data_IF_066053567231
#
_entry.id   IF_066053567231
#
_cell.length_a   1.000
_cell.length_b   1.000
_cell.length_c   1.000
_cell.angle_alpha   90.00
_cell.angle_beta   90.00
_cell.angle_gamma   90.00
#
_symmetry.space_group_name_H-M   'P 1'
#
loop_
_entity.id
_entity.type
_entity.pdbx_description
1 polymer ?
#
# COMPACT_ATOMS: atom_id res chain seq x y z
N UNK A 1 24.22 -1.11 -20.75
CA UNK A 1 23.61 -1.46 -19.71
C UNK A 1 22.37 -0.22 -19.41
N UNK A 2 21.37 -0.22 -19.10
CA UNK A 2 20.50 0.49 -18.73
C UNK A 2 20.70 1.19 -17.51
N UNK A 3 21.19 2.37 -16.86
CA UNK A 3 21.30 3.45 -15.60
C UNK A 3 19.61 4.20 -14.52
N UNK A 4 19.24 3.38 -14.20
CA UNK A 4 18.17 4.80 -13.31
C UNK A 4 18.98 5.77 -12.31
N UNK A 5 18.74 7.08 -12.65
CA UNK A 5 18.68 7.73 -11.18
C UNK A 5 17.59 8.23 -10.44
N UNK A 6 18.17 7.82 -9.43
CA UNK A 6 17.04 7.70 -8.59
C UNK A 6 17.13 8.75 -6.83
N UNK A 7 15.98 8.42 -6.02
CA UNK A 7 15.63 9.22 -4.80
C UNK A 7 15.44 7.85 -4.05
N UNK A 8 15.30 7.19 -2.79
CA UNK A 8 15.43 6.05 -2.15
C UNK A 8 13.63 6.13 -2.19
N UNK A 9 12.55 6.32 -1.68
CA UNK A 9 11.44 6.63 -1.43
C UNK A 9 10.74 6.75 -2.57
N UNK A 10 11.09 6.71 -3.95
CA UNK A 10 10.38 7.81 -4.76
C UNK A 10 9.62 6.72 -5.31
N UNK A 11 8.32 7.37 -5.32
CA UNK A 11 7.48 6.41 -6.51
C UNK A 11 7.26 6.43 -7.67
N UNK A 12 7.87 7.54 -8.38
CA UNK A 12 7.88 7.67 -9.88
C UNK A 12 8.95 6.62 -10.04
N UNK A 13 10.31 6.63 -9.30
CA UNK A 13 11.46 5.56 -9.67
C UNK A 13 10.66 4.07 -9.80
N UNK A 14 10.50 3.90 -8.71
CA UNK A 14 9.89 2.59 -8.37
C UNK A 14 8.58 2.24 -9.53
N UNK A 15 8.19 2.89 -10.04
CA UNK A 15 7.34 2.37 -11.20
C UNK A 15 8.54 1.62 -12.54
N UNK A 16 9.02 2.61 -12.75
CA UNK A 16 10.14 2.18 -14.06
C UNK A 16 10.98 1.01 -13.99
N UNK A 17 11.82 0.89 -12.37
CA UNK A 17 12.40 -0.19 -11.77
C UNK A 17 11.70 -1.67 -11.77
N UNK A 18 10.25 -1.20 -11.62
CA UNK A 18 9.03 -2.20 -11.23
C UNK A 18 9.21 -3.13 -13.00
N UNK A 19 8.98 -2.06 -13.63
CA UNK A 19 8.50 -2.02 -15.29
C UNK A 19 9.68 -3.08 -15.59
N UNK A 20 11.48 -2.95 -15.11
CA UNK A 20 12.51 -3.14 -16.04
C UNK A 20 12.43 -4.95 -15.29
N UNK A 21 12.12 -4.75 -13.50
CA UNK A 21 11.84 -6.24 -12.98
C UNK A 21 11.29 -7.17 -13.73
N UNK A 22 9.75 -6.83 -14.26
CA UNK A 22 8.73 -7.20 -14.97
C UNK A 22 9.42 -7.94 -16.76
N UNK A 23 9.87 -7.26 -16.87
CA UNK A 23 10.90 -7.17 -17.96
C UNK A 23 11.87 -7.90 -18.28
N UNK A 24 12.54 -8.33 -16.85
CA UNK A 24 13.73 -8.74 -16.69
C UNK A 24 14.88 -8.37 -17.52
N UNK A 25 14.90 -6.75 -17.12
CA UNK A 25 15.93 -6.21 -18.02
C UNK A 25 17.02 -5.72 -16.65
N UNK A 26 18.67 -5.74 -17.30
CA UNK A 26 19.42 -6.03 -16.55
C UNK A 26 19.63 -4.30 -16.59
N UNK A 27 20.08 -3.47 -14.95
CA UNK A 27 20.02 -2.03 -14.88
C UNK A 27 20.68 -1.70 -13.88
N UNK A 28 21.02 -0.29 -13.46
CA UNK A 28 21.89 -0.09 -12.08
C UNK A 28 20.98 1.30 -11.63
N UNK A 29 20.37 1.15 -10.25
CA UNK A 29 20.62 2.58 -10.20
C UNK A 29 21.63 3.21 -9.25
N UNK A 30 21.73 4.55 -9.82
CA UNK A 30 22.15 5.82 -9.30
C UNK A 30 21.29 6.51 -8.14
N UNK A 31 21.56 6.62 -6.71
CA UNK A 31 20.71 7.35 -6.06
C UNK A 31 21.53 8.57 -5.41
N UNK A 32 20.25 9.70 -5.85
CA UNK A 32 20.75 11.01 -5.63
C UNK A 32 20.28 11.86 -4.49
N UNK A 33 20.69 12.66 -3.57
CA UNK A 33 20.06 13.43 -2.69
C UNK A 33 19.20 14.53 -3.83
N UNK A 34 18.33 14.94 -3.25
CA UNK A 34 17.15 15.70 -3.69
C UNK A 34 17.24 17.14 -3.11
N UNK A 35 17.99 17.10 -1.79
CA UNK A 35 18.47 18.29 -1.12
C UNK A 35 19.52 18.94 -1.68
N UNK A 36 20.51 18.35 -2.08
CA UNK A 36 21.86 18.47 -2.75
C UNK A 36 22.01 18.00 -3.98
N UNK A 37 21.66 18.45 -4.87
CA UNK A 37 21.52 17.43 -6.22
C UNK A 37 22.53 17.71 -6.98
N UNK A 38 23.33 16.77 -7.51
CA UNK A 38 24.86 17.21 -8.20
C UNK A 38 24.85 17.59 -9.18
N UNK A 39 25.72 18.36 -9.72
CA UNK A 39 25.65 18.86 -10.93
C UNK A 39 25.19 18.53 -12.26
N UNK A 40 26.06 17.52 -12.28
CA UNK A 40 25.77 16.26 -13.56
C UNK A 40 24.39 15.90 -13.52
N UNK A 41 23.38 15.37 -12.50
CA UNK A 41 22.50 15.34 -12.47
C UNK A 41 21.25 16.59 -12.72
N UNK A 42 21.63 17.60 -13.38
CA UNK A 42 21.02 18.64 -13.16
C UNK A 42 21.72 19.49 -14.77
N UNK A 43 22.51 19.00 -15.24
CA UNK A 43 23.14 18.75 -16.96
C UNK A 43 22.00 18.34 -17.56
N UNK A 44 21.98 16.91 -16.92
CA UNK A 44 20.92 15.68 -17.84
C UNK A 44 19.66 15.71 -17.84
N UNK A 45 19.18 16.64 -16.57
CA UNK A 45 17.67 16.34 -16.34
C UNK A 45 17.06 17.82 -16.18
N UNK A 46 16.84 18.36 -17.20
CA UNK A 46 15.57 19.60 -17.60
C UNK A 46 15.02 20.04 -16.43
N UNK A 47 14.23 19.46 -15.66
CA UNK A 47 13.36 19.60 -14.81
C UNK A 47 14.00 19.20 -13.20
N UNK A 48 15.45 18.99 -13.24
CA UNK A 48 16.05 18.62 -12.18
C UNK A 48 15.17 17.52 -11.46
N UNK A 49 14.72 16.29 -11.81
CA UNK A 49 13.70 15.92 -11.34
C UNK A 49 14.03 14.20 -11.55
N UNK A 50 13.82 13.48 -10.78
CA UNK A 50 13.77 11.68 -11.13
C UNK A 50 12.37 11.27 -11.34
N UNK A 51 12.58 10.21 -11.94
CA UNK A 51 13.36 9.59 -12.70
C UNK A 51 14.39 9.82 -13.38
N UNK A 52 15.38 10.03 -14.09
CA UNK A 52 15.73 10.05 -15.20
C UNK A 52 16.55 8.45 -15.63
N UNK A 53 16.27 8.15 -17.01
CA UNK A 53 16.85 6.38 -17.19
C UNK A 53 17.69 7.36 -18.49
N UNK A 54 19.06 6.56 -18.19
CA UNK A 54 20.17 6.73 -19.29
C UNK A 54 20.19 5.81 -19.84
N UNK A 55 20.05 5.66 -21.21
CA UNK A 55 20.07 4.37 -21.76
C UNK A 55 21.76 3.88 -22.15
N UNK A 56 21.53 2.82 -22.79
CA UNK A 56 23.02 1.86 -23.29
C UNK A 56 23.56 3.06 -24.30
N UNK A 57 22.97 3.67 -25.06
CA UNK A 57 23.82 5.05 -25.78
C UNK A 57 24.37 5.94 -25.11
N UNK A 58 23.75 6.38 -23.91
CA UNK A 58 24.50 7.21 -22.93
C UNK A 58 23.22 8.89 -23.29
N UNK A 59 21.91 8.14 -23.73
CA UNK A 59 21.01 8.93 -24.04
C UNK A 59 20.19 9.44 -22.46
N UNK A 60 20.10 10.70 -22.08
CA UNK A 60 19.06 10.65 -20.79
C UNK A 60 17.71 10.89 -21.25
N UNK A 61 16.71 10.34 -20.54
CA UNK A 61 15.54 10.30 -20.88
C UNK A 61 14.44 10.91 -19.60
N UNK A 62 13.79 12.05 -19.75
CA UNK A 62 12.74 12.10 -18.40
C UNK A 62 11.50 12.13 -18.54
N UNK A 63 10.96 12.49 -17.26
CA UNK A 63 9.28 11.91 -17.03
C UNK A 63 9.30 10.47 -17.65
N UNK A 64 8.46 10.14 -16.48
CA UNK A 64 8.42 8.52 -15.67
C UNK A 64 7.18 8.10 -16.68
N UNK A 65 6.45 8.61 -17.76
CA UNK A 65 5.64 7.96 -18.52
C UNK A 65 6.55 7.65 -20.03
N UNK A 66 6.95 8.90 -19.96
CA UNK A 66 7.73 8.55 -21.53
C UNK A 66 8.94 8.06 -21.37
N UNK A 67 9.92 7.30 -19.97
CA UNK A 67 10.65 6.63 -20.05
C UNK A 67 9.94 5.24 -20.44
N UNK A 68 8.03 4.95 -19.92
CA UNK A 68 7.84 3.46 -19.40
C UNK A 68 7.29 3.16 -21.31
N UNK A 69 7.26 4.29 -21.69
CA UNK A 69 6.70 4.53 -23.28
C UNK A 69 8.13 3.31 -23.64
N UNK A 70 8.88 4.28 -24.05
CA UNK A 70 10.39 4.11 -24.62
C UNK A 70 10.78 2.59 -24.20
N UNK A 71 10.72 2.26 -23.09
CA UNK A 71 10.96 1.07 -22.25
C UNK A 71 9.67 -0.36 -23.02
N UNK A 72 8.72 0.40 -23.84
CA UNK A 72 7.25 -0.70 -24.58
C UNK A 72 8.08 -0.79 -26.01
N UNK A 73 8.77 0.44 -26.18
CA UNK A 73 8.73 0.76 -27.76
C UNK A 73 10.47 -0.39 -28.31
N UNK A 74 11.60 0.21 -27.11
CA UNK A 74 12.63 -0.20 -27.90
C UNK A 74 12.70 -2.10 -27.08
N UNK A 75 12.31 -2.48 -26.21
CA UNK A 75 12.26 -3.70 -25.82
C UNK A 75 10.90 -4.39 -25.73
N UNK A 76 11.13 -5.88 -25.53
CA UNK A 76 9.90 -7.24 -25.81
C UNK A 76 8.96 -6.73 -24.69
N UNK A 77 7.55 -6.22 -25.29
CA UNK A 77 6.29 -5.60 -24.20
C UNK A 77 6.22 -6.73 -23.28
N UNK A 78 5.35 -6.67 -21.93
CA UNK A 78 5.01 -7.71 -21.10
C UNK A 78 4.04 -8.35 -21.51
N UNK A 79 3.17 -7.92 -22.26
CA UNK A 79 2.15 -8.30 -22.97
C UNK A 79 2.24 -8.23 -24.75
N UNK A 80 2.00 -9.72 -25.27
CA UNK A 80 2.08 -9.99 -26.45
C UNK A 80 0.49 -9.57 -27.27
N UNK A 81 0.67 -8.82 -28.37
CA UNK A 81 -0.34 -8.59 -29.58
C UNK A 81 -1.12 -7.90 -28.56
N UNK A 82 -1.19 -6.93 -28.30
CA UNK A 82 -2.28 -5.69 -27.71
C UNK A 82 -2.54 -4.69 -28.55
N UNK A 83 -3.91 -4.39 -29.15
CA UNK A 83 -4.07 -3.34 -29.70
C UNK A 83 -3.85 -1.86 -29.98
N UNK A 84 -3.77 -1.07 -30.46
CA UNK A 84 -3.45 0.33 -30.31
C UNK A 84 -4.49 1.03 -29.35
N UNK A 85 -5.70 0.47 -29.56
CA UNK A 85 -6.46 1.18 -28.43
C UNK A 85 -6.06 0.45 -27.23
N UNK A 86 -6.03 -1.03 -26.97
CA UNK A 86 -5.87 -1.61 -25.82
C UNK A 86 -4.72 -0.49 -25.10
N UNK A 87 -3.55 -0.34 -25.74
CA UNK A 87 -2.41 0.23 -25.50
C UNK A 87 -2.49 1.76 -24.97
N UNK A 88 -3.54 2.37 -25.65
CA UNK A 88 -3.99 3.66 -25.30
C UNK A 88 -4.77 3.47 -23.81
N UNK A 89 -5.71 2.61 -23.86
CA UNK A 89 -6.50 2.10 -22.48
C UNK A 89 -5.69 1.81 -21.10
N UNK A 90 -4.27 1.24 -21.53
CA UNK A 90 -3.29 0.97 -20.49
C UNK A 90 -2.51 2.28 -20.01
N UNK A 91 -2.32 2.96 -20.89
CA UNK A 91 -2.12 4.26 -20.76
C UNK A 91 -2.57 5.35 -19.67
N UNK A 92 -3.92 5.32 -20.37
CA UNK A 92 -4.53 5.74 -19.30
C UNK A 92 -5.00 5.45 -17.97
N UNK A 93 -5.06 3.97 -17.86
CA UNK A 93 -4.97 3.64 -16.38
C UNK A 93 -3.40 3.74 -15.74
N UNK A 94 -1.95 3.69 -16.13
CA UNK A 94 -0.82 4.38 -15.82
C UNK A 94 -0.96 5.61 -15.36
N UNK A 95 -1.45 6.06 -16.24
CA UNK A 95 -1.62 7.93 -16.07
C UNK A 95 -2.16 7.60 -14.75
N UNK A 96 -3.37 7.16 -14.85
CA UNK A 96 -4.73 7.44 -13.14
C UNK A 96 -3.25 7.36 -11.89
N UNK A 97 -2.66 5.83 -12.48
CA UNK A 97 -2.21 5.80 -10.97
C UNK A 97 -0.80 6.77 -10.51
N UNK A 98 -0.31 7.11 -11.41
CA UNK A 98 0.96 8.12 -11.63
C UNK A 98 0.50 9.53 -10.84
N UNK A 99 -0.84 9.76 -11.33
CA UNK A 99 -1.32 11.05 -10.38
C UNK A 99 -1.53 11.47 -9.08
N UNK A 100 -1.86 9.82 -8.79
CA UNK A 100 -2.27 9.41 -6.93
C UNK A 100 -0.64 9.13 -6.14
N UNK A 101 0.48 9.13 -6.91
CA UNK A 101 1.67 8.99 -6.33
C UNK A 101 1.51 10.03 -4.54
N UNK A 102 1.52 10.75 -5.27
CA UNK A 102 2.15 12.72 -4.20
C UNK A 102 0.65 12.64 -3.35
N UNK A 103 -0.63 12.46 -4.07
CA UNK A 103 -1.76 12.36 -2.99
C UNK A 103 -1.64 11.14 -1.65
N UNK A 104 -1.09 10.01 -2.21
CA UNK A 104 -0.83 9.31 -1.63
C UNK A 104 0.51 9.67 -0.16
N UNK A 105 2.04 10.07 -0.85
CA UNK A 105 2.48 10.93 0.22
C UNK A 105 2.19 11.59 1.11
N UNK A 106 1.27 12.67 0.27
CA UNK A 106 0.57 13.92 0.84
C UNK A 106 -0.01 13.12 2.27
N UNK A 107 -1.05 11.62 2.14
CA UNK A 107 -2.22 11.37 3.15
C UNK A 107 -1.01 10.55 4.18
N UNK A 108 0.39 9.79 3.75
CA UNK A 108 0.64 8.96 4.45
C UNK A 108 1.34 10.51 5.54
N UNK A 109 1.72 11.43 5.49
CA UNK A 109 2.52 13.07 6.12
C UNK A 109 0.94 13.96 6.64
N UNK A 110 -0.33 12.99 7.12
CA UNK A 110 -0.93 13.85 7.90
C UNK A 110 -0.50 14.11 9.27
N UNK A 111 -0.90 15.05 9.84
CA UNK A 111 -0.69 15.50 11.22
C UNK A 111 -1.66 15.06 12.16
N UNK A 112 -2.58 14.72 11.22
CA UNK A 112 -4.04 14.27 12.63
C UNK A 112 -4.22 13.16 11.67
N UNK A 113 -6.13 12.87 12.21
CA UNK A 113 -6.78 12.23 12.19
C UNK A 113 -7.57 12.64 11.04
N UNK A 114 -8.21 13.93 11.17
CA UNK A 114 -8.88 14.00 9.95
C UNK A 114 -8.57 14.54 8.61
N UNK A 115 -6.92 15.11 8.67
CA UNK A 115 -6.32 15.61 7.81
C UNK A 115 -6.22 14.27 7.35
N UNK A 116 -5.68 12.73 7.76
CA UNK A 116 -5.30 11.68 7.48
C UNK A 116 -7.05 11.58 6.52
N UNK A 117 -8.12 11.44 7.28
CA UNK A 117 -8.93 11.04 6.56
C UNK A 117 -9.18 12.02 4.88
N UNK A 118 -9.76 13.20 5.12
CA UNK A 118 -10.17 13.83 4.21
C UNK A 118 -8.66 13.64 2.84
N UNK A 119 -7.25 13.56 3.27
CA UNK A 119 -6.38 13.44 1.94
C UNK A 119 -7.21 12.05 1.73
N UNK A 120 -7.27 10.79 2.48
CA UNK A 120 -7.37 9.48 2.07
C UNK A 120 -8.53 9.37 1.14
N UNK A 121 -9.83 10.28 1.40
CA UNK A 121 -10.68 10.64 0.31
C UNK A 121 -10.45 10.40 -0.83
N UNK A 122 -9.67 11.36 -1.02
CA UNK A 122 -8.91 11.64 -2.65
C UNK A 122 -8.40 10.23 -2.97
N UNK A 123 -7.97 9.25 -2.59
CA UNK A 123 -7.24 7.90 -2.69
C UNK A 123 -8.53 7.08 -2.80
N UNK A 124 -9.33 7.25 -2.08
CA UNK A 124 -10.34 6.14 -2.25
C UNK A 124 -11.24 6.52 -3.07
N UNK A 125 -11.18 7.61 -3.69
CA UNK A 125 -12.30 7.86 -5.00
C UNK A 125 -11.47 6.84 -6.13
N UNK A 126 -9.94 7.05 -6.22
CA UNK A 126 -9.48 6.36 -6.98
C UNK A 126 -9.17 4.31 -6.88
N UNK A 127 -9.34 4.11 -5.89
CA UNK A 127 -9.13 2.98 -5.82
C UNK A 127 -10.67 2.25 -5.64
N UNK A 128 -12.04 3.35 -5.55
CA UNK A 128 -13.22 2.50 -6.36
C UNK A 128 -13.41 2.76 -7.79
N UNK A 129 -12.63 3.69 -8.40
CA UNK A 129 -12.67 2.88 -9.84
C UNK A 129 -11.54 1.86 -10.15
N UNK A 130 -11.30 1.40 -9.66
CA UNK A 130 -9.98 0.80 -10.25
C UNK A 130 -10.72 -1.01 -9.53
N UNK A 131 -11.09 -0.86 -8.58
CA UNK A 131 -12.16 -2.02 -8.08
C UNK A 131 -13.75 -2.38 -8.94
N UNK A 132 -13.94 -1.25 -9.40
CA UNK A 132 -15.37 -1.76 -10.75
C UNK A 132 -14.69 -2.70 -11.82
N UNK A 133 -13.25 -2.04 -12.36
CA UNK A 133 -13.08 -2.36 -13.07
C UNK A 133 -11.92 -3.87 -13.26
N UNK A 134 -11.68 -4.25 -11.80
CA UNK A 134 -10.63 -5.40 -11.72
C UNK A 134 -11.45 -6.55 -11.73
N UNK A 135 -11.35 -7.34 -12.80
CA UNK A 135 -11.86 -8.80 -13.20
C UNK A 135 -11.70 -9.67 -11.98
N UNK A 136 -11.63 -11.48 -12.33
CA UNK A 136 -10.99 -12.43 -11.35
C UNK A 136 -9.82 -11.81 -10.83
N UNK A 137 -8.94 -11.56 -11.75
CA UNK A 137 -7.50 -11.60 -11.54
C UNK A 137 -6.76 -12.78 -12.06
N UNK A 138 -5.40 -12.67 -11.50
CA UNK A 138 -5.38 -11.91 -10.52
C UNK A 138 -4.52 -10.72 -10.35
N UNK A 139 -4.36 -10.31 -11.74
CA UNK A 139 -3.69 -9.35 -12.07
C UNK A 139 -4.49 -8.10 -12.70
N UNK A 140 -4.26 -6.83 -13.03
CA UNK A 140 -5.20 -5.88 -13.35
C UNK A 140 -6.03 -6.32 -14.84
N UNK A 141 -5.53 -7.10 -15.62
CA UNK A 141 -5.98 -7.96 -17.45
C UNK A 141 -6.30 -9.12 -16.79
N UNK A 142 -6.40 -9.60 -15.76
CA UNK A 142 -6.72 -11.19 -15.51
C UNK A 142 -5.20 -12.07 -15.26
N UNK A 143 -5.22 -12.85 -16.40
CA UNK A 143 -4.02 -13.82 -15.73
C UNK A 143 -2.24 -13.36 -16.04
N UNK A 144 -2.23 -12.43 -16.71
CA UNK A 144 -0.19 -11.90 -17.07
C UNK A 144 -0.66 -10.40 -16.55
N UNK A 145 0.85 -9.96 -16.09
CA UNK A 145 1.28 -8.62 -15.96
C UNK A 145 1.12 -7.92 -16.66
N UNK A 146 1.08 -6.64 -16.47
CA UNK A 146 1.06 -5.67 -17.40
C UNK A 146 1.16 -4.51 -17.36
N UNK A 147 1.62 -3.14 -17.90
CA UNK A 147 2.38 -1.75 -17.57
C UNK A 147 1.82 -0.98 -16.41
N UNK A 148 -0.12 -1.46 -16.93
CA UNK A 148 -1.47 -0.65 -15.60
C UNK A 148 -0.51 -2.10 -14.06
N UNK A 149 -0.27 -2.51 -13.74
CA UNK A 149 0.11 -3.80 -12.37
C UNK A 149 1.71 -3.05 -12.28
N UNK A 150 2.26 -2.61 -13.18
CA UNK A 150 3.80 -2.19 -12.66
C UNK A 150 3.96 -0.33 -12.81
N UNK A 151 2.44 0.16 -12.77
CA UNK A 151 1.97 1.70 -12.38
C UNK A 151 1.36 2.02 -11.41
N UNK A 152 1.21 0.99 -10.75
CA UNK A 152 -0.27 0.81 -10.14
C UNK A 152 1.10 0.07 -8.64
N UNK A 153 1.90 -0.78 -8.46
CA UNK A 153 2.16 -1.74 -7.83
C UNK A 153 3.01 -0.05 -6.79
N UNK A 154 3.88 0.85 -7.22
CA UNK A 154 4.02 1.60 -6.12
C UNK A 154 3.05 2.31 -5.20
N UNK A 155 2.02 2.31 -5.51
CA UNK A 155 0.24 3.03 -4.18
C UNK A 155 0.59 1.45 -3.55
N UNK A 156 0.37 0.08 -3.92
CA UNK A 156 0.18 -1.15 -3.33
C UNK A 156 1.38 -1.70 -2.22
N UNK A 157 2.40 -1.37 -3.15
CA UNK A 157 2.83 -1.82 -2.05
C UNK A 157 3.94 -0.75 -0.83
N UNK A 158 3.61 0.54 -0.80
CA UNK A 158 3.34 1.49 0.15
C UNK A 158 2.06 1.01 0.91
N UNK A 159 1.00 0.98 0.19
CA UNK A 159 -0.17 0.76 1.21
C UNK A 159 0.24 -0.53 1.72
N UNK A 160 0.67 -1.54 1.73
CA UNK A 160 1.01 -2.52 2.26
C UNK A 160 1.86 -3.03 3.34
N UNK A 161 2.92 -1.51 3.05
CA UNK A 161 4.16 -1.07 3.99
C UNK A 161 3.24 -0.91 5.44
N UNK A 162 2.73 0.36 5.03
CA UNK A 162 1.51 1.25 6.36
C UNK A 162 1.16 0.43 6.64
N UNK A 163 0.07 -1.26 6.06
CA UNK A 163 -0.29 -2.28 6.61
C UNK A 163 -0.44 -2.49 7.67
N UNK A 164 1.21 -3.28 7.45
CA UNK A 164 2.38 -4.20 7.87
C UNK A 164 2.79 -3.36 9.17
N UNK A 165 2.83 -2.13 9.46
CA UNK A 165 3.88 -1.42 10.80
C UNK A 165 2.50 -0.61 11.28
N UNK A 166 1.48 -0.42 10.78
CA UNK A 166 0.54 0.11 12.09
C UNK A 166 -0.91 -0.54 11.77
N UNK A 167 -1.10 -1.66 11.12
CA UNK A 167 -2.11 -2.26 10.61
C UNK A 167 -3.68 -1.14 9.80
N UNK A 168 -3.16 0.10 9.60
CA UNK A 168 -4.20 0.89 8.81
C UNK A 168 -4.00 0.30 7.39
N UNK A 169 -4.80 -0.67 7.22
CA UNK A 169 -5.29 -0.50 5.47
C UNK A 169 -5.93 0.18 4.75
N UNK A 170 -5.25 1.01 3.84
CA UNK A 170 -5.55 2.06 2.99
C UNK A 170 -6.81 1.60 1.98
N UNK A 171 -6.54 -0.03 1.72
CA UNK A 171 -7.54 -0.23 0.43
C UNK A 171 -8.17 -1.40 1.37
N UNK A 172 -8.90 -1.04 2.83
CA UNK A 172 -9.31 -2.01 3.59
C UNK A 172 -11.22 -2.53 2.56
N UNK A 173 -11.85 -1.49 2.08
CA UNK A 173 -12.92 -1.18 1.46
C UNK A 173 -12.81 -1.53 0.26
N UNK A 174 -12.09 -1.95 -0.60
CA UNK A 174 -11.81 -2.62 -1.98
C UNK A 174 -11.28 -3.98 -1.46
N UNK A 175 -11.88 -4.90 -1.91
CA UNK A 175 -11.43 -6.26 -1.48
C UNK A 175 -10.83 -6.68 -2.86
N UNK A 176 -11.28 -6.56 -3.99
CA UNK A 176 -10.47 -7.11 -5.14
C UNK A 176 -9.34 -5.98 -5.60
N UNK A 177 -8.65 -5.19 -4.83
CA UNK A 177 -7.88 -4.52 -4.71
C UNK A 177 -6.62 -4.82 -3.57
N UNK A 178 -7.40 -5.34 -2.98
CA UNK A 178 -6.48 -6.07 -1.70
C UNK A 178 -5.97 -7.84 -2.22
N UNK A 179 -6.87 -8.38 -2.74
CA UNK A 179 -6.34 -9.33 -3.61
C UNK A 179 -5.54 -9.59 -4.51
N UNK A 180 -5.45 -7.89 -5.19
CA UNK A 180 -4.44 -7.84 -7.00
C UNK A 180 -3.20 -7.07 -5.89
N UNK A 181 -3.23 -6.49 -4.77
CA UNK A 181 -2.22 -6.24 -4.13
C UNK A 181 -1.89 -7.34 -3.70
N UNK A 182 -1.82 -8.19 -2.80
CA UNK A 182 -1.49 -9.14 -2.15
C UNK A 182 -0.75 -10.77 -3.64
N UNK A 183 -1.73 -9.85 -4.37
CA UNK A 183 -0.86 -10.71 -5.86
C UNK A 183 0.56 -10.21 -5.97
N UNK A 184 0.33 -9.03 -6.60
CA UNK A 184 1.58 -8.00 -6.94
C UNK A 184 2.83 -8.41 -6.00
N UNK A 185 2.35 -8.46 -4.42
CA UNK A 185 3.07 -8.72 -3.60
C UNK A 185 4.40 -9.91 -3.26
N UNK A 186 3.10 -11.19 -4.25
CA UNK A 186 3.82 -12.14 -4.31
C UNK A 186 4.77 -12.44 -4.92
N UNK A 187 4.71 -11.58 -6.32
CA UNK A 187 5.31 -11.82 -7.42
C UNK A 187 6.98 -11.96 -6.84
N UNK A 188 7.44 -11.13 -6.24
CA UNK A 188 8.43 -10.47 -5.67
C UNK A 188 8.67 -9.35 -6.48
N UNK A 189 8.59 -8.73 -6.82
CA UNK A 189 8.94 -7.61 -7.80
C UNK A 189 9.10 -6.59 -7.23
N UNK A 190 7.93 -6.08 -6.36
CA UNK A 190 7.87 -5.21 -5.54
C UNK A 190 9.18 -5.08 -4.70
N UNK A 191 9.75 -5.93 -4.13
CA UNK A 191 11.18 -6.05 -3.41
C UNK A 191 12.02 -5.65 -4.09
N UNK A 192 12.29 -6.22 -5.33
CA UNK A 192 13.04 -6.50 -6.15
C UNK A 192 13.30 -5.05 -6.75
N UNK A 193 12.23 -4.17 -7.03
CA UNK A 193 12.16 -2.71 -7.39
C UNK A 193 12.61 -1.77 -6.91
N UNK A 194 13.09 -1.63 -5.80
CA UNK A 194 13.39 -1.06 -4.49
C UNK A 194 14.79 -0.98 -4.19
N UNK A 195 15.41 -0.92 -3.24
CA UNK A 195 16.79 -0.93 -2.56
C UNK A 195 16.49 -1.16 -1.24
N UNK A 196 17.66 -2.12 -0.66
CA UNK A 196 17.08 -2.98 0.59
C UNK A 196 17.38 -1.85 2.20
N UNK A 197 17.51 -0.21 1.77
CA UNK A 197 17.16 0.37 2.72
C UNK A 197 15.95 1.13 2.54
N UNK A 198 14.82 0.63 1.64
CA UNK A 198 13.74 1.35 1.34
C UNK A 198 12.77 0.87 2.28
N UNK A 199 12.63 -0.05 2.83
CA UNK A 199 11.95 -0.33 3.86
C UNK A 199 12.04 0.79 5.45
N UNK A 200 13.13 0.48 5.51
CA UNK A 200 13.94 1.39 6.64
C UNK A 200 13.89 3.20 6.37
N UNK A 201 13.93 3.70 5.26
CA UNK A 201 14.13 5.02 4.76
C UNK A 201 12.61 5.77 4.61
N UNK A 202 11.56 4.77 4.07
CA UNK A 202 10.37 4.83 4.02
C UNK A 202 9.91 4.69 5.38
N UNK A 203 9.91 3.73 6.08
CA UNK A 203 9.37 4.21 7.72
C UNK A 203 9.67 4.85 8.46
N UNK A 204 11.02 5.32 8.68
CA UNK A 204 11.64 6.78 9.15
C UNK A 204 11.29 8.40 8.81
N UNK A 205 10.59 7.75 7.51
CA UNK A 205 10.01 9.21 7.14
C UNK A 205 8.31 9.35 6.99
N UNK A 206 7.82 8.31 6.81
CA UNK A 206 6.65 8.70 7.09
C UNK A 206 5.65 8.13 8.46
N UNK A 207 6.22 6.72 9.01
CA UNK A 207 5.92 6.75 10.16
C UNK A 207 6.69 6.72 11.49
N UNK A 208 7.15 8.19 11.12
CA UNK A 208 7.87 8.95 12.48
C UNK A 208 6.43 9.57 12.99
N UNK A 209 6.92 10.25 14.81
CA UNK A 209 6.54 10.88 15.16
C UNK A 209 6.11 12.80 15.15
N UNK A 210 6.29 12.63 13.62
CA UNK A 210 5.56 14.27 13.34
C UNK A 210 4.25 13.78 12.82
N UNK A 211 4.24 12.32 12.29
CA UNK A 211 3.27 11.82 11.39
C UNK A 211 2.01 11.31 12.16
N UNK A 212 -0.01 11.75 12.25
CA UNK A 212 -0.45 10.47 12.64
C UNK A 212 -0.18 9.27 12.64
N UNK A 213 -0.04 8.85 11.48
CA UNK A 213 0.77 7.19 10.93
C UNK A 213 1.62 6.72 11.85
N UNK A 214 2.61 7.69 12.70
CA UNK A 214 3.36 7.07 12.98
C UNK A 214 3.28 7.35 14.47
N UNK A 215 2.49 8.39 15.16
CA UNK A 215 2.07 8.59 16.50
C UNK A 215 1.12 7.21 16.82
N UNK A 216 0.41 7.61 16.02
CA UNK A 216 -1.18 6.88 16.75
C UNK A 216 -1.83 5.60 16.37
N UNK A 217 -1.29 4.56 15.61
CA UNK A 217 -1.72 4.10 14.89
C UNK A 217 -0.42 2.65 15.21
N UNK A 218 -0.42 1.91 15.43
CA UNK A 218 0.67 0.92 15.93
C UNK A 218 0.28 -1.02 15.82
N UNK A 219 0.35 -1.91 14.74
CA UNK A 219 -0.19 -2.94 14.92
C UNK A 219 0.31 -3.60 16.56
N UNK A 220 -0.84 -3.72 17.33
CA UNK A 220 -0.58 -4.73 18.38
C UNK A 220 0.05 -5.98 18.26
N UNK A 221 1.66 -6.36 18.77
CA UNK A 221 1.78 -7.10 18.49
C UNK A 221 1.52 -8.23 19.65
N UNK A 222 1.63 -9.52 18.81
CA UNK A 222 1.02 -10.85 19.94
C UNK A 222 1.69 -11.03 21.46
N UNK A 223 2.84 -10.67 21.00
CA UNK A 223 4.09 -10.70 21.98
C UNK A 223 3.95 -9.82 23.29
N UNK A 224 3.30 -8.68 22.42
CA UNK A 224 3.41 -7.70 24.36
C UNK A 224 1.85 -7.88 24.42
N UNK A 225 0.94 -8.88 24.55
CA UNK A 225 -0.11 -9.15 24.67
C UNK A 225 -0.05 -10.37 25.89
N UNK A 226 1.07 -10.20 26.84
CA UNK A 226 1.76 -11.07 27.40
C UNK A 226 2.60 -10.36 28.83
N UNK A 227 2.07 -9.66 29.61
CA UNK A 227 2.21 -9.52 30.93
C UNK A 227 0.75 -8.34 30.96
N UNK A 228 -0.14 -8.31 31.66
CA UNK A 228 -1.45 -7.19 32.49
C UNK A 228 -2.61 -7.43 31.33
N UNK A 229 -2.90 -8.77 31.13
CA UNK A 229 -4.46 -8.59 31.14
C UNK A 229 -5.21 -7.76 30.20
N UNK A 230 -4.61 -7.04 29.00
CA UNK A 230 -5.33 -6.14 28.04
C UNK A 230 -5.00 -6.80 26.71
N UNK A 231 -5.98 -7.69 26.11
CA UNK A 231 -5.22 -7.86 24.59
C UNK A 231 -6.93 -7.50 24.16
N UNK A 232 -6.69 -6.90 23.00
CA UNK A 232 -7.55 -6.23 22.02
C UNK A 232 -8.34 -7.23 21.27
N UNK A 233 -9.54 -7.50 20.43
CA UNK A 233 -10.11 -7.85 19.36
C UNK A 233 -9.27 -7.67 17.89
N UNK A 234 -9.01 -8.47 17.55
CA UNK A 234 -8.64 -8.38 15.72
C UNK A 234 -8.94 -7.20 15.23
N UNK A 235 -9.88 -6.24 15.51
CA UNK A 235 -10.83 -4.79 14.41
C UNK A 235 -10.22 -3.77 15.61
N UNK A 236 -10.01 -3.75 16.11
CA UNK A 236 -9.56 -2.24 17.21
C UNK A 236 -8.58 -2.05 17.99
N UNK A 237 -7.84 -1.94 17.57
CA UNK A 237 -6.88 -1.41 19.05
C UNK A 237 -6.80 -0.35 20.07
N UNK A 238 -7.77 -0.37 20.86
CA UNK A 238 -8.23 0.62 22.10
C UNK A 238 -7.77 0.90 22.84
N UNK A 239 -7.14 2.34 22.69
CA UNK A 239 -6.69 3.16 23.55
C UNK A 239 -7.29 3.18 24.86
N UNK A 240 -6.93 2.42 26.01
CA UNK A 240 -7.25 2.97 27.26
C UNK A 240 -6.51 4.52 27.64
N UNK A 241 -7.49 5.52 27.45
CA UNK A 241 -7.04 7.15 28.14
C UNK A 241 -6.22 6.64 29.79
N UNK A 242 -5.32 7.52 30.03
CA UNK A 242 -4.42 7.29 31.26
C UNK A 242 -5.09 7.81 32.79
N UNK A 243 -6.50 7.61 32.57
CA UNK A 243 -6.32 7.83 33.88
C UNK A 243 -8.33 6.58 34.08
N UNK A 244 -8.71 5.70 33.57
CA UNK A 244 -9.75 4.79 33.78
C UNK A 244 -8.95 3.56 34.44
N UNK A 245 -9.48 3.06 35.55
CA UNK A 245 -9.03 1.88 36.58
C UNK A 245 -9.08 0.69 35.52
N UNK A 246 -8.54 -0.56 35.72
CA UNK A 246 -8.16 -2.07 34.89
C UNK A 246 -10.04 -2.07 34.66
N UNK A 247 -10.68 -2.47 35.64
CA UNK A 247 -12.36 -2.95 35.86
C UNK A 247 -12.95 -2.39 34.31
N UNK A 248 -12.59 -1.32 33.94
CA UNK A 248 -13.34 -0.79 33.10
C UNK A 248 -13.14 -0.76 31.38
N UNK A 249 -12.27 -1.48 30.84
CA UNK A 249 -12.18 -1.90 29.46
C UNK A 249 -12.89 -3.18 28.95
N UNK A 250 -13.46 -3.62 29.87
CA UNK A 250 -14.36 -5.02 29.66
C UNK A 250 -16.03 -5.16 30.07
N UNK A 251 -16.83 -3.56 30.58
CA UNK A 251 -18.13 -3.77 30.89
C UNK A 251 -19.07 -4.35 29.55
N UNK A 252 -19.08 -4.86 29.39
CA UNK A 252 -20.37 -5.10 28.09
C UNK A 252 -21.80 -4.59 28.06
N UNK A 253 -21.96 -3.51 28.94
CA UNK A 253 -22.81 -2.51 28.78
C UNK A 253 -22.76 -1.34 28.52
N UNK A 254 -22.19 -0.92 27.44
CA UNK A 254 -22.14 0.52 26.19
C UNK A 254 -21.63 0.23 25.27
N UNK A 255 -22.43 -1.51 24.21
CA UNK A 255 -22.84 -1.01 23.11
C UNK A 255 -23.97 -0.02 22.86
N UNK A 256 -24.19 0.66 22.42
CA UNK A 256 -25.03 1.85 21.97
C UNK A 256 -26.19 0.76 20.92
N UNK A 257 -27.58 0.69 21.43
CA UNK A 257 -28.44 -0.18 20.81
C UNK A 257 -29.01 0.33 19.11
N UNK A 258 -28.06 -0.20 18.44
CA UNK A 258 -28.78 -0.57 16.93
C UNK A 258 -27.46 -1.70 16.30
N UNK A 259 -28.09 -2.68 15.93
CA UNK A 259 -27.37 -3.66 14.77
C UNK A 259 -25.99 -4.58 15.85
N UNK A 260 -26.88 -5.01 16.41
CA UNK A 260 -26.80 -6.75 17.48
C UNK A 260 -27.14 -7.63 16.77
N UNK A 261 -26.92 -8.21 15.41
CA UNK A 261 -27.09 -9.14 14.69
C UNK A 261 -25.93 -9.68 13.87
N UNK A 262 -24.21 -9.72 14.28
CA UNK A 262 -23.50 -10.67 13.83
C UNK A 262 -22.14 -10.67 14.26
N UNK A 263 -22.05 -10.16 15.70
CA UNK A 263 -20.69 -10.58 16.56
C UNK A 263 -20.20 -11.66 16.99
N UNK A 264 -19.79 -12.65 16.10
CA UNK A 264 -18.61 -13.96 16.54
C UNK A 264 -18.79 -14.78 17.63
N UNK A 265 -18.97 -15.95 16.71
CA UNK A 265 -18.27 -17.34 18.01
C UNK A 265 -17.57 -18.46 17.02
N UNK A 266 -16.38 -18.04 16.34
CA UNK A 266 -16.34 -19.22 15.38
C UNK A 266 -15.94 -20.70 15.91
N UNK A 267 -16.74 -21.09 17.12
CA UNK A 267 -16.20 -22.76 18.30
C UNK A 267 -17.95 -23.16 18.08
N UNK A 268 -19.02 -22.63 17.59
CA UNK A 268 -20.39 -23.02 17.60
C UNK A 268 -20.61 -24.00 16.31
N UNK A 269 -19.51 -24.28 15.75
CA UNK A 269 -20.28 -25.31 14.56
C UNK A 269 -19.36 -26.64 14.92
N UNK A 270 -20.37 -27.74 15.79
CA UNK A 270 -20.69 -29.01 16.22
C UNK A 270 -20.98 -29.72 17.05
N UNK A 271 -22.13 -29.08 17.49
CA UNK A 271 -22.49 -29.66 18.97
C UNK A 271 -24.45 -29.85 17.86
N UNK A 272 -24.97 -31.16 18.40
CA UNK A 272 -26.08 -31.54 17.88
C UNK A 272 -26.81 -30.91 19.10
N UNK A 273 -28.34 -30.83 18.82
CA UNK A 273 -29.30 -30.35 19.81
C UNK A 273 -29.47 -30.75 21.44
N UNK A 274 -28.98 -31.40 21.70
CA UNK A 274 -29.02 -32.11 23.14
C UNK A 274 -28.33 -31.95 24.19
N UNK A 275 -27.49 -30.58 24.27
CA UNK A 275 -26.42 -30.42 25.53
C UNK A 275 -26.91 -28.78 26.13
N UNK A 276 -27.71 -27.79 25.55
CA UNK A 276 -27.66 -26.44 26.08
C UNK A 276 -28.86 -26.60 27.00
N UNK A 277 -28.70 -27.15 27.64
CA UNK A 277 -29.35 -26.88 29.38
C UNK A 277 -28.26 -27.02 30.15
N UNK A 278 -27.32 -26.05 30.81
CA UNK A 278 -27.07 -25.56 32.32
C UNK A 278 -25.94 -24.27 32.33
N UNK A 279 -26.44 -23.24 31.09
CA UNK A 279 -25.90 -22.26 31.35
C UNK A 279 -26.95 -21.16 31.30
N UNK A 280 -27.66 -20.40 32.46
CA UNK A 280 -28.48 -19.82 32.74
C UNK A 280 -29.28 -20.29 34.17
N UNK A 281 -28.33 -20.18 34.81
CA UNK A 281 -29.20 -20.11 36.23
C UNK A 281 -28.31 -19.59 37.59
N UNK A 282 -27.84 -18.43 37.80
CA UNK A 282 -28.26 -17.65 38.93
C UNK A 282 -28.35 -16.03 39.33
N UNK A 283 -29.06 -15.51 39.41
CA UNK A 283 -29.52 -14.56 39.58
C UNK A 283 -28.74 -13.75 40.60
N UNK A 284 -27.88 -12.73 40.49
CA UNK A 284 -27.64 -11.64 41.12
C UNK A 284 -27.12 -10.29 40.28
N UNK A 285 -26.94 -9.66 39.55
CA UNK A 285 -28.07 -8.27 40.12
C UNK A 285 -27.37 -6.98 39.59
N UNK A 286 -27.90 -6.91 38.62
CA UNK A 286 -27.01 -5.09 37.84
C UNK A 286 -28.54 -3.97 38.07
#
# INVERSE_FOLDING_TARGET
MIKVVSFTICPFVQRITALLEAKRLPYEVEYISLKEKPQWFLDISPNGQVPVLITESGSALFESDAIAEYLDDAYPALEAQITAEQKALDRAWSYQASKHYLAQCSAMRSADKDTLIERMEKLAKSFAKVEKILGEGPYFKGESLSNVDMAWLPLLHRANIIRQHTCFDMVRDFPKVQAWQSALMATGIAKASVSDEFENKFTNFYLDEATYLGRELRCCKDSECQQDGNCCSQDDCCRCQSDSRESDCCDTNRCESSDVQNCCDPKARELTKSQTSNCCSTNSGC
#
